data_IF_000316642260
#
_entry.id   IF_000316642260
#
_cell.length_a   1.000
_cell.length_b   1.000
_cell.length_c   1.000
_cell.angle_alpha   90.00
_cell.angle_beta   90.00
_cell.angle_gamma   90.00
#
_symmetry.space_group_name_H-M   'P 1'
#
loop_
_entity.id
_entity.type
_entity.pdbx_description
1 polymer ?
#
# COMPACT_ATOMS: atom_id res chain seq x y z
N UNK A 1 -15.55 -3.05 -0.12
CA UNK A 1 -15.88 -1.77 0.53
C UNK A 1 -16.25 -0.33 -0.06
N UNK A 2 -15.98 0.68 -0.06
CA UNK A 2 -16.36 1.89 -0.50
C UNK A 2 -14.88 2.58 -1.27
N UNK A 3 -14.73 2.66 -2.17
CA UNK A 3 -13.69 3.94 -2.79
C UNK A 3 -13.47 5.34 -1.70
N UNK A 4 -11.72 4.98 -1.42
CA UNK A 4 -11.47 6.65 -0.94
C UNK A 4 -12.16 7.83 -1.59
N UNK A 5 -12.54 8.46 -0.93
CA UNK A 5 -13.16 9.96 -1.63
C UNK A 5 -11.79 10.39 -2.72
N UNK A 6 -11.81 11.16 -3.28
CA UNK A 6 -10.97 11.89 -4.40
C UNK A 6 -9.70 12.49 -3.98
N UNK A 7 -10.07 13.75 -2.57
CA UNK A 7 -9.05 13.99 -1.78
C UNK A 7 -8.70 13.61 -0.62
N UNK A 8 -8.74 11.86 -0.87
CA UNK A 8 -8.08 11.53 0.49
C UNK A 8 -6.95 11.78 0.56
N UNK A 9 -6.46 11.69 1.93
CA UNK A 9 -5.27 11.79 2.03
C UNK A 9 -4.49 10.22 2.13
N UNK A 10 -2.83 10.69 1.63
CA UNK A 10 -2.21 9.80 1.35
C UNK A 10 -2.57 8.13 2.63
N UNK A 11 -2.42 8.73 3.67
CA UNK A 11 -2.36 7.98 4.80
C UNK A 11 -3.85 7.15 4.47
N UNK A 12 -5.01 7.95 4.50
CA UNK A 12 -6.58 7.67 4.15
C UNK A 12 -6.27 5.93 2.73
N UNK A 13 -5.62 6.17 1.72
CA UNK A 13 -5.45 5.56 0.67
C UNK A 13 -4.90 4.38 1.05
N UNK A 14 -3.91 4.81 1.76
CA UNK A 14 -2.90 3.30 2.69
C UNK A 14 -3.86 2.06 3.28
N UNK A 15 -5.07 3.10 4.12
CA UNK A 15 -5.46 2.04 4.94
C UNK A 15 -6.86 1.55 4.43
N UNK A 16 -7.44 2.05 2.82
CA UNK A 16 -8.03 1.51 2.24
C UNK A 16 -7.63 0.57 1.63
N UNK A 17 -6.24 0.76 0.92
CA UNK A 17 -5.08 -0.49 0.11
C UNK A 17 -5.13 -1.49 1.52
N UNK A 18 -4.97 -1.25 2.37
CA UNK A 18 -4.87 -2.49 3.56
C UNK A 18 -6.34 -3.30 3.52
N UNK A 19 -7.33 -2.29 3.84
CA UNK A 19 -8.59 -3.10 4.10
C UNK A 19 -9.32 -3.62 2.67
N UNK A 20 -8.80 -3.21 1.81
CA UNK A 20 -9.13 -3.87 0.46
C UNK A 20 -8.12 -5.46 -0.04
N UNK A 21 -7.01 -5.59 0.69
CA UNK A 21 -6.32 -6.66 0.62
C UNK A 21 -6.96 -7.38 1.35
N UNK A 22 -7.05 -7.15 2.62
CA UNK A 22 -7.63 -8.24 3.83
C UNK A 22 -9.42 -8.50 3.10
N UNK A 23 -9.89 -7.75 2.65
CA UNK A 23 -11.13 -7.92 2.39
C UNK A 23 -11.29 -8.85 0.55
N UNK A 24 -9.89 -9.39 0.28
CA UNK A 24 -9.88 -9.56 -1.08
C UNK A 24 -10.84 -8.80 -1.93
N UNK A 25 -10.84 -7.42 -2.18
CA UNK A 25 -11.40 -6.54 -3.03
C UNK A 25 -10.48 -5.80 -4.11
N UNK A 26 -10.43 -6.81 -5.14
CA UNK A 26 -9.48 -7.10 -5.99
C UNK A 26 -9.87 -5.63 -6.96
N UNK A 27 -10.83 -5.25 -7.38
CA UNK A 27 -11.38 -4.16 -7.96
C UNK A 27 -10.65 -2.87 -6.96
N UNK A 28 -11.22 -2.88 -5.90
CA UNK A 28 -10.88 -1.72 -5.05
C UNK A 28 -9.19 -1.44 -5.28
N UNK A 29 -8.34 -2.54 -5.04
CA UNK A 29 -6.91 -2.49 -4.99
C UNK A 29 -6.54 -1.96 -6.42
N UNK A 30 -7.55 -2.33 -7.63
CA UNK A 30 -6.89 -2.07 -8.79
C UNK A 30 -7.13 -0.49 -8.76
N UNK A 31 -8.05 0.22 -8.50
CA UNK A 31 -8.39 2.03 -8.69
C UNK A 31 -7.13 2.18 -7.80
N UNK A 32 -6.68 1.94 -6.65
CA UNK A 32 -5.94 2.77 -5.71
C UNK A 32 -4.38 2.55 -5.88
N UNK A 33 -3.93 1.61 -6.82
CA UNK A 33 -2.99 1.15 -6.85
C UNK A 33 -2.04 1.57 -8.63
N UNK A 34 -0.82 1.59 -8.69
CA UNK A 34 -0.50 1.66 -10.31
C UNK A 34 -0.41 -0.09 -10.65
N UNK A 35 -0.34 -0.11 -12.06
CA UNK A 35 -0.45 -1.01 -12.65
C UNK A 35 0.34 -2.58 -12.30
N UNK A 36 2.01 -2.32 -12.10
CA UNK A 36 2.48 -2.75 -11.35
C UNK A 36 2.44 -3.63 -10.84
N UNK A 37 2.16 -2.31 -9.58
CA UNK A 37 2.26 -2.60 -8.47
C UNK A 37 1.31 -3.99 -7.53
N UNK A 38 -0.15 -2.90 -8.62
CA UNK A 38 -1.29 -4.45 -8.22
C UNK A 38 -0.76 -5.32 -8.59
N UNK A 39 -0.56 -5.78 -9.69
CA UNK A 39 -0.07 -7.24 -10.48
C UNK A 39 1.07 -7.88 -9.39
N UNK A 40 2.11 -7.47 -8.93
CA UNK A 40 2.60 -8.07 -7.12
C UNK A 40 1.97 -8.01 -6.15
N UNK A 41 0.88 -7.18 -5.97
CA UNK A 41 0.01 -7.37 -4.82
C UNK A 41 -1.53 -8.73 -4.73
N UNK A 42 -1.43 -8.76 -6.00
CA UNK A 42 -2.17 -9.90 -6.77
C UNK A 42 -1.35 -11.17 -6.50
N UNK A 43 -0.23 -10.94 -6.75
CA UNK A 43 0.58 -12.54 -6.74
C UNK A 43 0.79 -13.02 -5.35
N UNK A 44 1.10 -12.24 -4.73
CA UNK A 44 1.62 -12.05 -2.99
C UNK A 44 0.17 -11.67 -2.23
N UNK A 45 0.15 -10.68 -1.86
CA UNK A 45 -0.94 -10.68 -1.13
C UNK A 45 -2.51 -10.88 -1.24
N UNK A 46 -3.31 -10.90 -1.79
CA UNK A 46 -4.48 -11.23 -2.91
C UNK A 46 -4.39 -12.19 -2.75
N UNK A 47 -3.63 -13.27 -3.25
CA UNK A 47 -4.24 -14.63 -3.58
C UNK A 47 -4.03 -15.32 -2.43
N UNK A 48 -3.43 -15.17 -1.32
CA UNK A 48 -3.49 -15.58 0.23
C UNK A 48 -2.92 -14.94 1.72
N UNK A 49 -2.50 -13.61 1.55
CA UNK A 49 -1.67 -13.38 2.46
C UNK A 49 -2.59 -12.05 3.17
N UNK A 50 -2.55 -11.73 4.50
CA UNK A 50 -3.43 -10.64 5.16
C UNK A 50 -2.33 -9.64 5.46
N UNK A 51 -2.55 -8.83 5.44
CA UNK A 51 -1.93 -7.90 6.55
C UNK A 51 -2.82 -7.36 8.02
N UNK A 52 -2.86 -7.95 9.08
CA UNK A 52 -3.40 -7.83 10.28
C UNK A 52 -2.93 -7.19 11.04
N UNK A 53 -3.58 -7.00 12.24
CA UNK A 53 -3.36 -5.41 13.12
C UNK A 53 -2.32 -4.28 12.50
N UNK A 54 -2.90 -4.14 11.43
CA UNK A 54 -2.14 -2.79 10.40
C UNK A 54 -2.44 -1.51 11.64
N UNK A 55 -1.68 -0.85 10.96
CA UNK A 55 -1.65 0.91 11.79
C UNK A 55 -1.19 1.82 10.91
N UNK A 56 -2.02 2.76 10.41
CA UNK A 56 -1.08 3.56 9.80
C UNK A 56 -0.49 4.62 10.45
N UNK A 57 0.79 5.02 10.04
CA UNK A 57 1.82 5.95 11.08
C UNK A 57 2.44 6.97 10.45
N UNK A 58 3.29 7.87 10.60
CA UNK A 58 3.69 9.37 9.77
C UNK A 58 3.05 9.00 8.44
N UNK A 59 2.72 10.04 8.01
CA UNK A 59 2.76 10.81 6.36
C UNK A 59 4.50 11.67 5.67
N UNK A 60 4.99 11.26 5.11
CA UNK A 60 6.18 12.15 4.89
C UNK A 60 6.10 12.18 3.23
N UNK A 61 6.41 13.65 3.08
CA UNK A 61 6.02 14.50 1.79
C UNK A 61 7.60 13.64 0.98
N UNK A 62 7.55 13.52 0.16
CA UNK A 62 8.47 12.51 -0.80
C UNK A 62 8.45 10.85 -0.89
N UNK A 63 8.74 10.28 -1.63
CA UNK A 63 8.51 8.74 -1.25
C UNK A 63 9.80 8.49 -1.54
N UNK A 64 11.10 9.39 -1.69
CA UNK A 64 12.35 9.46 -1.57
C UNK A 64 13.34 9.02 -3.32
N UNK A 65 14.68 9.92 -3.28
CA UNK A 65 15.06 9.50 -4.67
C UNK A 65 15.68 7.97 -4.97
N UNK A 66 15.43 8.17 -6.24
CA UNK A 66 15.74 6.27 -6.79
C UNK A 66 14.58 5.95 -6.49
N UNK A 67 13.41 6.08 -6.54
CA UNK A 67 12.35 5.65 -6.79
C UNK A 67 11.54 5.29 -8.38
N UNK A 68 10.60 4.93 -8.78
CA UNK A 68 10.16 5.09 -10.02
C UNK A 68 9.54 6.43 -10.62
N UNK A 69 9.06 7.11 -9.41
CA UNK A 69 8.21 8.38 -9.47
C UNK A 69 9.20 9.60 -8.96
N UNK A 70 10.20 9.82 -9.01
CA UNK A 70 11.73 10.52 -7.93
C UNK A 70 11.03 11.92 -8.52
N UNK A 71 10.46 12.50 -9.77
CA UNK A 71 10.24 13.44 -10.51
C UNK A 71 8.38 13.95 -10.26
N UNK A 72 8.04 13.41 -9.97
CA UNK A 72 6.33 13.58 -9.30
C UNK A 72 6.11 13.92 -7.87
N UNK A 73 4.85 14.55 -7.73
CA UNK A 73 4.57 14.65 -6.31
C UNK A 73 4.07 13.13 -5.61
N UNK A 74 4.91 12.88 -4.86
CA UNK A 74 5.21 11.58 -4.43
C UNK A 74 4.58 11.91 -2.88
N UNK A 75 4.50 10.64 -1.88
CA UNK A 75 4.49 10.38 -0.29
C UNK A 75 4.66 8.83 0.37
N UNK A 76 5.75 9.01 0.96
CA UNK A 76 5.58 7.56 1.73
C UNK A 76 5.06 7.89 3.14
N UNK A 77 4.44 6.48 3.70
CA UNK A 77 3.54 6.47 4.72
C UNK A 77 3.98 5.58 5.52
N UNK A 78 4.05 5.67 6.77
CA UNK A 78 4.36 4.32 7.35
C UNK A 78 3.40 3.23 7.66
N UNK A 79 3.48 2.20 7.61
CA UNK A 79 2.21 1.36 7.40
C UNK A 79 3.29 -0.30 8.86
N UNK A 80 2.57 -0.25 9.93
CA UNK A 80 3.14 -1.55 10.79
C UNK A 80 1.99 -2.30 10.64
N UNK A 81 2.19 -3.69 10.68
CA UNK A 81 1.54 -4.69 10.57
C UNK A 81 1.78 -5.88 10.33
N UNK A 82 1.04 -7.36 11.00
CA UNK A 82 1.60 -8.60 10.82
C UNK A 82 0.98 -9.44 9.79
N UNK A 83 1.95 -10.03 9.50
CA UNK A 83 2.27 -10.33 7.91
C UNK A 83 1.17 -11.82 8.44
N UNK A 84 0.30 -12.01 8.09
CA UNK A 84 -0.44 -13.99 7.75
C UNK A 84 -0.42 -14.31 6.45
N UNK A 85 -0.02 -15.72 6.21
CA UNK A 85 -0.03 -15.82 4.93
C UNK A 85 0.71 -15.57 3.82
N UNK A 86 1.63 -14.55 3.94
CA UNK A 86 2.54 -13.86 3.59
C UNK A 86 3.69 -14.84 2.59
N UNK A 87 4.48 -14.50 1.71
CA UNK A 87 5.50 -15.02 0.85
C UNK A 87 6.36 -15.89 1.87
N UNK A 88 7.02 -16.94 1.11
CA UNK A 88 7.99 -17.42 1.98
C UNK A 88 9.17 -16.53 2.85
N UNK A 89 9.20 -15.61 1.63
CA UNK A 89 10.37 -14.54 2.13
C UNK A 89 9.86 -14.07 3.77
N UNK A 90 8.57 -14.06 4.50
CA UNK A 90 8.43 -13.02 5.30
C UNK A 90 8.09 -14.12 6.47
N UNK A 91 8.27 -13.43 7.53
CA UNK A 91 7.96 -14.35 9.26
C UNK A 91 6.52 -13.85 9.14
N UNK A 92 5.93 -15.10 9.17
CA UNK A 92 4.38 -15.06 9.80
C UNK A 92 4.35 -14.71 10.78
N UNK A 93 3.19 -14.01 11.42
CA UNK A 93 2.95 -13.67 12.99
C UNK A 93 3.67 -12.74 13.88
N UNK A 94 4.73 -12.15 13.17
CA UNK A 94 5.79 -10.94 13.30
C UNK A 94 5.13 -9.43 13.29
N UNK A 95 5.21 -8.58 14.03
CA UNK A 95 4.81 -7.60 13.39
C UNK A 95 6.27 -6.96 12.54
N UNK A 96 5.90 -6.31 11.62
CA UNK A 96 6.81 -5.60 10.90
C UNK A 96 6.66 -4.28 10.51
N UNK A 97 7.16 -3.20 10.47
CA UNK A 97 7.02 -1.99 9.50
C UNK A 97 7.76 -1.51 8.38
N UNK A 98 6.78 -1.75 7.09
CA UNK A 98 6.91 -0.95 5.89
C UNK A 98 6.47 0.82 5.89
N UNK A 99 7.37 1.38 4.26
CA UNK A 99 6.82 2.39 3.83
C UNK A 99 6.33 1.95 2.80
N UNK A 100 4.26 2.63 2.92
CA UNK A 100 3.90 2.51 1.67
C UNK A 100 4.20 3.89 1.02
N UNK A 101 4.55 3.69 -0.37
CA UNK A 101 4.90 5.11 -1.23
C UNK A 101 3.42 5.25 -2.41
N UNK A 102 3.32 6.14 -2.32
CA UNK A 102 2.30 6.91 -3.32
C UNK A 102 2.59 8.04 -4.44
N UNK A 103 2.25 7.92 -5.09
CA UNK A 103 2.21 9.20 -6.26
C UNK A 103 0.76 9.50 -6.46
N UNK A 104 0.86 10.90 -6.51
CA UNK A 104 -0.54 11.91 -6.91
C UNK A 104 -0.62 11.54 -8.27
N UNK A 105 -1.37 10.67 -9.12
CA UNK A 105 -1.99 10.88 -10.79
C UNK A 105 -3.57 11.58 -10.86
N UNK A 106 -3.51 12.05 -11.76
CA UNK A 106 -4.88 13.13 -11.82
C UNK A 106 -5.59 13.87 -10.78
N UNK A 107 -4.80 14.13 -9.27
CA UNK A 107 -5.32 14.89 -8.24
C UNK A 107 -5.82 13.92 -7.70
N UNK A 108 -5.17 12.47 -7.51
CA UNK A 108 -5.53 11.36 -6.82
C UNK A 108 -4.33 10.36 -6.27
N UNK A 109 -4.21 10.34 -5.22
CA UNK A 109 -3.12 9.15 -4.78
C UNK A 109 -3.43 7.84 -5.00
N UNK A 110 -2.38 7.33 -5.45
CA UNK A 110 -2.39 5.55 -5.60
C UNK A 110 -0.88 5.48 -5.30
N UNK A 111 -1.25 4.05 -4.85
CA UNK A 111 0.20 3.15 -4.22
C UNK A 111 1.02 2.31 -5.47
N UNK A 112 1.88 2.72 -5.11
CA UNK A 112 3.01 2.28 -6.57
C UNK A 112 4.31 0.84 -5.78
N UNK A 113 4.32 1.28 -4.22
CA UNK A 113 5.10 0.60 -3.93
C UNK A 113 5.19 0.53 -2.41
N UNK A 114 5.19 -1.11 -1.83
CA UNK A 114 5.13 -0.94 -0.16
C UNK A 114 6.01 -2.15 0.11
N UNK A 115 7.38 -1.46 0.97
CA UNK A 115 8.48 -2.72 1.03
C UNK A 115 9.27 -2.24 2.66
N UNK A 116 10.49 -2.55 2.77
CA UNK A 116 11.31 -2.28 4.27
C UNK A 116 12.13 -1.40 3.00
N UNK A 117 11.47 -0.01 3.73
CA UNK A 117 12.51 1.35 2.52
C UNK A 117 13.70 1.71 3.17
#
# INVERSE_FOLDING_TARGET
MAAPAADATPAQVVQAVVEAVNDRDAELVAEMTTPDFRDHLERTWLARGYLTDATIGSTRDDAGAGTAYSEANTAAVTLTFTPEQADISMTNGEPITWAALLVEQDGRWVVFDMGAG
#
